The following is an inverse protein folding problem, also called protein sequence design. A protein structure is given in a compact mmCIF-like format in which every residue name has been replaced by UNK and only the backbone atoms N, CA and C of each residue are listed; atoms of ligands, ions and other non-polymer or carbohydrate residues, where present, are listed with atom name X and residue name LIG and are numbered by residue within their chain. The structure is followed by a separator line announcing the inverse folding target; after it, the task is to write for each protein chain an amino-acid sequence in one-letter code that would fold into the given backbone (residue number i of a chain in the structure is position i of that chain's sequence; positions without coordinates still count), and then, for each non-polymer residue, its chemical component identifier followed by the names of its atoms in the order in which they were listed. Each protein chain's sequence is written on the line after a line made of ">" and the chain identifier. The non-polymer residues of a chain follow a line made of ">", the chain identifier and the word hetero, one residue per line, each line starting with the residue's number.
data_IF_387001606095
#
_entry.id   IF_387001606095
#
_cell.length_a   1.000
_cell.length_b   1.000
_cell.length_c   1.000
_cell.angle_alpha   90.00
_cell.angle_beta   90.00
_cell.angle_gamma   90.00
#
_symmetry.space_group_name_H-M   'P 1'
#
loop_
_entity.id
_entity.type
_entity.pdbx_description
1 polymer ?
#
# COMPACT_ATOMS: atom_id res chain seq x y z
N UNK A 1 -1.05 -8.71 9.23
CA UNK A 1 -1.52 -8.69 10.39
C UNK A 1 -0.71 -6.80 10.12
N UNK A 2 0.04 -6.32 9.32
CA UNK A 2 -0.07 -4.66 9.06
C UNK A 2 -1.02 -3.76 9.08
N UNK A 3 -1.75 -4.16 7.86
CA UNK A 3 -3.10 -3.96 7.67
C UNK A 3 -4.09 -3.58 8.76
N UNK A 4 -3.99 -4.68 9.54
CA UNK A 4 -5.33 -4.59 10.84
C UNK A 4 -4.35 -3.92 12.16
N UNK A 5 -3.22 -3.95 12.41
CA UNK A 5 -2.41 -2.49 12.96
C UNK A 5 -2.58 -1.40 12.71
N UNK A 6 -2.60 -1.09 11.41
CA UNK A 6 -2.68 0.37 10.55
C UNK A 6 -4.04 0.73 11.16
N UNK A 7 -4.74 -0.13 10.99
CA UNK A 7 -6.56 0.11 11.32
C UNK A 7 -7.22 0.15 12.47
N UNK A 8 -5.95 -0.35 13.39
CA UNK A 8 -6.28 -0.16 15.25
C UNK A 8 -7.21 -1.55 15.06
N UNK A 9 -7.47 -2.82 14.38
CA UNK A 9 -8.48 -3.80 14.63
C UNK A 9 -7.12 -4.56 15.93
N UNK A 10 -6.32 -4.43 15.57
CA UNK A 10 -5.08 -5.60 16.69
C UNK A 10 -4.05 -4.82 17.17
N UNK A 11 -3.82 -4.79 18.71
CA UNK A 11 -2.87 -4.12 18.73
C UNK A 11 -1.50 -5.51 19.44
N UNK A 12 -0.02 -4.82 19.50
CA UNK A 12 0.66 -6.33 19.70
C UNK A 12 1.85 -5.10 20.73
N UNK A 13 1.63 -6.02 22.11
CA UNK A 13 2.31 -6.20 23.15
C UNK A 13 3.57 -7.19 23.17
N UNK A 14 5.04 -6.50 23.15
CA UNK A 14 5.72 -7.42 23.97
C UNK A 14 5.60 -9.16 22.59
N UNK A 15 5.03 -8.80 21.33
CA UNK A 15 5.43 -10.40 21.04
C UNK A 15 3.52 -10.96 20.84
N UNK A 16 3.03 -9.90 21.70
CA UNK A 16 1.64 -10.48 22.05
C UNK A 16 0.52 -9.57 21.12
N UNK A 17 -0.67 -10.75 20.30
CA UNK A 17 -1.46 -9.96 19.39
C UNK A 17 -2.73 -9.75 20.34
N UNK A 18 -3.10 -8.87 20.55
CA UNK A 18 -4.60 -8.69 20.80
C UNK A 18 -5.61 -7.71 20.22
N UNK A 19 -6.83 -8.78 19.64
CA UNK A 19 -7.76 -7.81 18.95
C UNK A 19 -8.31 -6.53 19.83
N UNK A 20 -8.42 -5.73 19.40
CA UNK A 20 -9.49 -4.32 19.89
C UNK A 20 -11.04 -4.32 19.41
N UNK A 21 -11.55 -4.79 20.79
CA UNK A 21 -12.51 -5.05 20.45
C UNK A 21 -13.94 -3.83 20.37
N UNK A 22 -13.01 -2.34 20.93
CA UNK A 22 -13.56 -1.55 20.36
C UNK A 22 -13.43 -0.64 19.12
N UNK A 23 -12.65 -1.31 18.57
CA UNK A 23 -12.22 -0.87 17.22
C UNK A 23 -13.68 -0.32 15.93
N UNK A 24 -13.68 1.24 15.33
CA UNK A 24 -15.10 1.26 15.01
C UNK A 24 -14.57 0.21 13.42
N UNK A 25 -15.72 0.01 12.70
CA UNK A 25 -16.15 -0.39 11.13
C UNK A 25 -15.31 0.42 10.80
N UNK A 26 -13.96 0.15 9.69
CA UNK A 26 -13.57 1.52 8.47
C UNK A 26 -13.10 -0.09 7.57
N UNK A 27 -13.41 1.03 6.51
CA UNK A 27 -13.04 0.57 4.92
C UNK A 27 -11.50 0.20 4.87
N UNK A 28 -10.86 -0.82 4.53
CA UNK A 28 -9.45 -1.70 4.03
C UNK A 28 -8.93 -0.71 3.38
N UNK A 29 -9.68 0.34 2.49
CA UNK A 29 -8.95 1.58 1.71
C UNK A 29 -8.33 2.81 2.61
N UNK A 30 -8.61 2.51 3.59
CA UNK A 30 -8.23 3.70 4.33
C UNK A 30 -7.03 3.46 5.31
N UNK A 31 -6.34 1.88 5.03
CA UNK A 31 -4.83 1.73 5.11
C UNK A 31 -4.21 1.80 4.22
N UNK A 32 -3.20 2.76 4.93
CA UNK A 32 -1.94 3.13 4.01
C UNK A 32 -1.15 1.79 3.75
N UNK A 33 -0.72 1.18 4.48
CA UNK A 33 -0.34 0.09 4.15
C UNK A 33 -1.18 -0.74 2.97
N UNK A 34 -2.43 -1.18 3.10
CA UNK A 34 -2.99 -1.58 1.41
C UNK A 34 -2.63 -0.70 0.77
N UNK A 35 -3.27 0.35 0.42
CA UNK A 35 -2.38 1.50 -0.50
C UNK A 35 -1.19 1.56 -0.83
N UNK A 36 -0.05 1.58 0.02
CA UNK A 36 0.70 1.08 -0.40
C UNK A 36 1.48 -0.11 -1.56
N UNK A 37 0.04 -1.29 -1.24
CA UNK A 37 0.51 -2.27 -1.78
C UNK A 37 -0.28 -2.31 -3.19
N UNK A 38 -1.08 -1.69 -2.74
CA UNK A 38 -1.58 -1.63 -4.31
C UNK A 38 -1.24 -0.38 -5.51
N UNK A 39 -0.51 0.49 -5.06
CA UNK A 39 0.81 0.86 -5.91
C UNK A 39 1.69 0.22 -6.50
N UNK A 40 2.97 -0.12 -5.13
CA UNK A 40 3.62 -1.40 -5.63
C UNK A 40 2.91 -2.62 -6.96
N UNK A 41 1.37 -2.87 -6.49
CA UNK A 41 1.34 -4.10 -7.49
C UNK A 41 1.02 -3.11 -9.07
N UNK A 42 0.27 -1.90 -8.98
CA UNK A 42 0.25 -1.01 -10.17
C UNK A 42 1.41 -1.27 -10.79
N UNK A 43 2.72 -0.58 -10.08
CA UNK A 43 4.01 -0.12 -10.91
C UNK A 43 4.41 -1.71 -11.04
N UNK A 44 4.81 -2.89 -11.07
CA UNK A 44 4.95 -4.35 -10.60
C UNK A 44 4.41 -4.62 -12.11
N UNK A 45 3.18 -4.69 -12.83
CA UNK A 45 1.85 -5.12 -13.63
C UNK A 45 2.84 -4.36 -14.94
N UNK A 46 2.66 -2.46 -14.44
CA UNK A 46 3.38 -1.27 -15.57
C UNK A 46 4.29 -2.40 -16.30
N UNK A 47 5.59 -2.67 -15.13
CA UNK A 47 7.01 -2.89 -15.51
C UNK A 47 6.98 -4.48 -16.12
N UNK A 48 6.37 -5.10 -15.75
CA UNK A 48 6.52 -6.32 -16.77
C UNK A 48 5.66 -6.83 -17.98
N UNK A 49 4.45 -5.67 -18.14
CA UNK A 49 4.04 -6.03 -19.69
C UNK A 49 3.99 -4.99 -20.49
N UNK A 50 4.59 -3.39 -20.09
CA UNK A 50 5.02 -2.36 -21.05
C UNK A 50 6.48 -2.72 -21.91
N UNK A 51 6.41 -2.34 -23.14
CA UNK A 51 8.04 -2.40 -23.71
C UNK A 51 8.96 -1.38 -22.94
N UNK A 52 10.07 -1.42 -23.98
CA UNK A 52 11.05 -0.33 -23.03
C UNK A 52 10.52 0.92 -23.29
N UNK A 53 10.48 1.42 -24.50
CA UNK A 53 9.95 3.11 -24.90
C UNK A 53 8.69 3.34 -23.75
N UNK A 54 7.93 2.32 -23.98
CA UNK A 54 6.75 3.02 -22.91
C UNK A 54 7.06 3.31 -21.37
N UNK A 55 7.64 1.90 -20.58
CA UNK A 55 8.59 1.61 -19.68
C UNK A 55 9.42 3.51 -19.53
N UNK A 56 10.39 3.52 -20.68
CA UNK A 56 11.18 4.57 -20.77
C UNK A 56 10.39 6.37 -20.43
N UNK A 57 9.17 6.45 -21.27
CA UNK A 57 8.55 7.80 -21.21
C UNK A 57 7.84 7.68 -20.12
N UNK A 58 7.04 6.59 -19.39
CA UNK A 58 6.57 6.81 -17.99
C UNK A 58 7.20 7.34 -17.19
N UNK A 59 8.61 6.48 -17.02
CA UNK A 59 9.61 6.64 -15.60
C UNK A 59 10.26 8.64 -15.81
N UNK A 60 9.83 8.78 -17.09
CA UNK A 60 10.54 10.45 -17.73
C UNK A 60 8.91 11.41 -17.31
N UNK A 61 8.31 10.92 -17.33
CA UNK A 61 6.79 11.54 -16.68
C UNK A 61 6.46 11.58 -15.20
N UNK A 62 6.60 10.26 -14.78
CA UNK A 62 6.98 10.63 -12.99
C UNK A 62 8.06 11.64 -12.51
N UNK A 63 9.36 11.42 -13.26
CA UNK A 63 10.18 12.96 -12.53
C UNK A 63 9.77 13.91 -12.91
N UNK A 64 8.98 13.87 -13.85
CA UNK A 64 8.61 15.45 -13.87
C UNK A 64 7.55 16.01 -13.03
N UNK A 65 6.65 15.61 -12.57
CA UNK A 65 5.62 15.68 -11.64
C UNK A 65 6.13 16.16 -10.09
N UNK A 66 7.64 15.85 -9.95
CA UNK A 66 7.99 16.16 -8.64
C UNK A 66 8.56 17.80 -8.63
N UNK A 67 8.31 18.77 -9.60
CA UNK A 67 8.20 20.08 -9.30
C UNK A 67 7.27 21.24 -9.16
#
# INVERSE_FOLDING_TARGET
>A
LKVFLDLHFIRQNDGIIEINTTAPKQEITSSRIYQGRLHRIEVEKQLLYADFPSIKNWMEDEMREDK
#
